data_IF_808350710214
#
_entry.id   IF_808350710214
#
_cell.length_a   1.000
_cell.length_b   1.000
_cell.length_c   1.000
_cell.angle_alpha   90.00
_cell.angle_beta   90.00
_cell.angle_gamma   90.00
#
_symmetry.space_group_name_H-M   'P 1'
#
loop_
_entity.id
_entity.type
_entity.pdbx_description
1 polymer ?
#
# COMPACT_ATOMS: atom_id res chain seq x y z
N UNK A 1 -39.89 21.01 -14.26
CA UNK A 1 -39.46 19.89 -14.02
C UNK A 1 -38.43 19.78 -15.02
N UNK A 2 -38.43 19.94 -15.67
CA UNK A 2 -37.00 20.15 -17.02
C UNK A 2 -35.92 21.21 -16.48
N UNK A 3 -36.12 22.00 -16.03
CA UNK A 3 -35.50 23.09 -16.01
C UNK A 3 -34.55 22.82 -14.81
N UNK A 4 -34.96 22.42 -13.79
CA UNK A 4 -34.09 21.68 -12.50
C UNK A 4 -33.17 20.70 -13.26
N UNK A 5 -33.57 20.16 -13.74
CA UNK A 5 -32.68 18.64 -14.58
C UNK A 5 -31.25 18.98 -15.09
N UNK A 6 -31.36 20.13 -16.14
CA UNK A 6 -30.48 21.14 -17.05
C UNK A 6 -29.41 21.83 -16.02
N UNK A 7 -29.93 22.46 -14.55
CA UNK A 7 -29.26 22.75 -14.21
C UNK A 7 -28.06 22.00 -13.19
N UNK A 8 -28.96 20.84 -12.59
CA UNK A 8 -28.21 19.82 -12.07
C UNK A 8 -27.10 18.86 -12.69
N UNK A 9 -26.96 19.50 -13.93
CA UNK A 9 -26.48 18.75 -15.27
C UNK A 9 -25.03 19.73 -15.33
N UNK A 10 -25.80 20.42 -15.56
CA UNK A 10 -24.39 21.77 -15.79
C UNK A 10 -23.78 22.49 -14.64
N UNK A 11 -23.95 21.95 -13.66
CA UNK A 11 -23.31 22.42 -12.07
C UNK A 11 -22.52 20.61 -12.30
N UNK A 12 -22.90 19.46 -12.30
CA UNK A 12 -21.92 18.65 -12.14
C UNK A 12 -20.92 18.68 -13.33
N UNK A 13 -21.21 19.17 -14.61
CA UNK A 13 -19.99 19.32 -15.38
C UNK A 13 -19.03 20.24 -14.99
N UNK A 14 -18.97 21.68 -14.70
CA UNK A 14 -18.38 22.72 -13.30
C UNK A 14 -17.72 22.11 -13.03
N UNK A 15 -18.15 21.44 -11.54
CA UNK A 15 -17.65 20.77 -10.44
C UNK A 15 -16.35 19.61 -11.44
N UNK A 16 -16.51 18.74 -12.68
CA UNK A 16 -15.90 17.54 -12.52
C UNK A 16 -14.41 18.98 -13.32
N UNK A 17 -14.99 19.88 -14.00
CA UNK A 17 -13.71 20.13 -15.02
C UNK A 17 -13.53 21.31 -13.98
N UNK A 18 -13.57 21.88 -12.72
CA UNK A 18 -13.21 22.74 -11.32
C UNK A 18 -12.14 21.33 -11.04
N UNK A 19 -12.71 20.36 -10.32
CA UNK A 19 -11.87 19.39 -10.09
C UNK A 19 -10.97 18.84 -10.48
N UNK A 20 -10.91 18.69 -12.11
CA UNK A 20 -9.76 18.36 -12.86
C UNK A 20 -8.42 19.36 -13.03
N UNK A 21 -8.89 20.83 -12.91
CA UNK A 21 -7.87 21.83 -12.68
C UNK A 21 -7.27 22.03 -11.35
N UNK A 22 -7.80 21.56 -10.22
CA UNK A 22 -7.51 21.93 -8.91
C UNK A 22 -6.63 20.25 -9.03
N UNK A 23 -6.83 19.71 -9.44
CA UNK A 23 -6.12 18.61 -9.05
C UNK A 23 -4.41 18.37 -9.56
N UNK A 24 -4.72 18.48 -11.17
CA UNK A 24 -3.64 18.88 -12.07
C UNK A 24 -2.74 20.17 -11.53
N UNK A 25 -3.43 21.13 -10.89
CA UNK A 25 -2.23 22.74 -10.21
C UNK A 25 -1.43 21.99 -8.83
N UNK A 26 -2.40 20.89 -8.32
CA UNK A 26 -1.44 20.20 -6.86
C UNK A 26 -1.21 19.65 -7.22
N UNK A 27 -0.65 18.74 -7.82
CA UNK A 27 0.41 17.86 -9.11
C UNK A 27 2.00 18.71 -9.36
N UNK A 28 0.81 19.66 -9.59
CA UNK A 28 2.02 20.50 -9.99
C UNK A 28 3.16 21.15 -9.37
N UNK A 29 1.79 21.90 -8.01
CA UNK A 29 2.94 22.50 -6.81
C UNK A 29 3.72 21.43 -5.93
N UNK A 30 3.09 20.29 -5.90
CA UNK A 30 3.78 19.20 -5.17
C UNK A 30 4.85 18.46 -5.46
N UNK A 31 5.23 18.48 -7.01
CA UNK A 31 6.79 18.09 -7.53
C UNK A 31 7.04 19.14 -7.77
N UNK A 32 6.97 20.47 -7.52
CA UNK A 32 7.71 21.20 -7.79
C UNK A 32 8.76 21.54 -6.18
N UNK A 33 7.58 21.36 -5.22
CA UNK A 33 7.96 21.41 -3.92
C UNK A 33 8.70 20.47 -3.39
N UNK A 34 8.51 19.26 -3.90
CA UNK A 34 9.53 18.15 -3.65
C UNK A 34 10.84 17.93 -4.01
N UNK A 35 11.14 19.04 -5.24
CA UNK A 35 12.68 18.59 -6.01
C UNK A 35 13.21 19.82 -5.36
N UNK A 36 12.17 21.12 -4.84
CA UNK A 36 13.14 21.63 -3.97
C UNK A 36 13.61 21.46 -2.47
N UNK A 37 12.72 20.84 -1.83
CA UNK A 37 13.14 20.13 -0.24
C UNK A 37 14.03 19.21 -1.10
N UNK A 38 14.08 18.49 -1.88
CA UNK A 38 14.80 17.58 -2.36
C UNK A 38 16.33 18.18 -2.25
N UNK A 39 16.65 19.28 -3.26
CA UNK A 39 17.31 20.17 -3.62
C UNK A 39 18.31 20.84 -2.10
N UNK A 40 17.34 21.45 -1.03
CA UNK A 40 17.49 21.74 0.01
C UNK A 40 18.34 20.88 0.97
N UNK A 41 17.40 19.45 0.64
CA UNK A 41 17.95 18.39 1.57
C UNK A 41 19.81 18.22 1.42
N UNK A 42 19.62 18.07 0.04
CA UNK A 42 21.39 17.40 -0.44
C UNK A 42 22.15 18.87 -0.01
N UNK A 43 21.90 20.18 -0.12
CA UNK A 43 22.66 21.05 0.20
C UNK A 43 22.73 20.68 1.46
N UNK A 44 21.68 21.45 2.10
CA UNK A 44 22.36 20.52 3.93
C UNK A 44 22.97 19.31 3.87
N UNK A 45 22.51 18.25 3.83
CA UNK A 45 23.63 17.02 3.76
C UNK A 45 25.12 17.33 3.74
N UNK A 46 25.29 17.98 2.12
CA UNK A 46 27.04 18.45 1.95
C UNK A 46 27.36 19.16 2.58
N UNK A 47 26.64 20.57 3.41
CA UNK A 47 27.08 21.81 3.78
C UNK A 47 27.72 20.75 5.13
N UNK A 48 26.43 20.19 6.04
CA UNK A 48 26.98 19.74 7.03
C UNK A 48 28.08 18.67 7.73
N UNK A 49 28.65 18.04 5.98
CA UNK A 49 29.73 17.25 5.53
C UNK A 49 31.12 18.23 5.58
N UNK A 50 31.08 18.82 5.02
CA UNK A 50 31.93 19.99 4.90
C UNK A 50 32.53 20.88 5.98
N UNK A 51 31.81 21.33 6.60
CA UNK A 51 31.85 22.25 7.74
C UNK A 51 32.76 21.40 8.71
N UNK A 52 32.08 20.28 8.86
CA UNK A 52 32.45 19.29 9.67
C UNK A 52 33.96 18.78 10.07
N UNK A 53 34.79 19.50 10.82
CA UNK A 53 36.49 19.67 11.05
C UNK A 53 36.71 18.00 10.69
N UNK A 54 35.60 16.83 11.31
CA UNK A 54 36.19 15.50 11.60
C UNK A 54 35.59 14.57 10.68
N UNK A 55 34.63 15.57 9.28
CA UNK A 55 33.61 14.32 8.86
C UNK A 55 32.48 13.88 9.39
N UNK A 56 32.45 13.91 10.74
CA UNK A 56 31.28 13.13 11.84
C UNK A 56 30.32 14.52 11.86
N UNK A 57 29.22 13.68 11.80
CA UNK A 57 27.71 14.33 11.57
C UNK A 57 27.58 14.36 13.31
N UNK A 58 27.32 15.65 14.08
CA UNK A 58 26.48 15.32 15.64
C UNK A 58 25.11 15.03 15.78
N UNK A 59 24.34 13.67 16.43
CA UNK A 59 23.26 13.09 16.59
C UNK A 59 22.40 14.39 16.33
N UNK A 60 22.19 15.71 16.54
CA UNK A 60 21.16 16.60 16.36
C UNK A 60 20.75 16.96 15.41
N UNK A 61 22.42 16.63 14.48
CA UNK A 61 22.17 17.22 13.05
C UNK A 61 21.54 16.33 12.12
N UNK A 62 21.93 14.89 12.53
CA UNK A 62 21.48 14.15 11.78
C UNK A 62 19.79 14.08 12.24
N UNK A 63 19.62 14.05 13.22
CA UNK A 63 18.03 14.32 13.55
C UNK A 63 17.65 14.75 12.74
N UNK A 64 18.20 16.56 12.47
CA UNK A 64 17.56 17.67 11.59
C UNK A 64 17.44 16.75 10.28
N UNK A 65 18.50 16.50 9.76
CA UNK A 65 18.67 15.61 8.57
C UNK A 65 17.40 14.59 8.26
N UNK A 66 17.54 14.01 9.24
CA UNK A 66 16.04 12.77 8.77
C UNK A 66 14.89 13.28 9.19
N UNK A 67 14.62 14.49 9.36
CA UNK A 67 13.52 15.38 9.60
C UNK A 67 12.94 15.99 7.88
N UNK A 68 13.79 16.43 7.61
CA UNK A 68 13.75 17.17 6.17
C UNK A 68 13.73 15.86 5.25
N UNK A 69 14.29 14.75 5.55
CA UNK A 69 14.04 13.42 4.63
C UNK A 69 12.91 13.02 4.67
N UNK A 70 12.24 13.27 6.13
CA UNK A 70 10.93 12.34 6.26
C UNK A 70 9.96 13.49 5.62
N UNK A 71 10.48 14.35 5.43
CA UNK A 71 9.21 15.55 4.47
C UNK A 71 9.16 15.51 3.27
N UNK A 72 10.42 14.82 2.92
CA UNK A 72 10.33 14.61 1.35
C UNK A 72 9.78 13.18 1.05
N UNK A 73 9.95 12.30 1.98
CA UNK A 73 9.06 10.85 1.93
C UNK A 73 7.79 11.43 1.92
N UNK A 74 7.11 11.98 2.91
CA UNK A 74 5.96 12.65 3.33
C UNK A 74 5.13 13.11 1.97
N UNK A 75 5.66 13.70 1.32
CA UNK A 75 5.26 14.46 0.43
C UNK A 75 5.57 13.89 -0.86
N UNK A 76 6.58 12.69 -1.50
CA UNK A 76 6.38 11.56 -2.44
C UNK A 76 5.06 10.83 -2.00
N UNK A 77 4.73 10.51 -0.82
CA UNK A 77 3.75 9.35 -0.60
C UNK A 77 2.19 10.45 -0.52
N UNK A 78 2.07 11.25 -0.01
CA UNK A 78 1.16 12.57 -0.48
C UNK A 78 0.75 12.76 -2.55
N UNK A 79 1.93 12.92 -2.80
CA UNK A 79 1.81 13.04 -4.46
C UNK A 79 1.22 11.90 -5.29
N UNK A 80 1.87 10.76 -4.81
CA UNK A 80 1.48 9.82 -4.98
C UNK A 80 -0.26 8.97 -5.05
N UNK A 81 -0.92 9.63 -3.25
CA UNK A 81 -2.12 9.47 -3.13
C UNK A 81 -3.06 10.64 -4.01
N UNK A 82 -2.48 11.75 -4.17
CA UNK A 82 -3.04 12.83 -5.14
C UNK A 82 -3.29 12.33 -6.77
N UNK A 83 -2.04 11.22 -7.47
CA UNK A 83 -2.36 10.72 -8.59
C UNK A 83 -3.00 9.62 -8.65
N UNK A 84 -3.86 8.79 -7.63
CA UNK A 84 -4.09 7.86 -7.48
C UNK A 84 -5.36 8.41 -7.70
N UNK A 85 -5.86 9.53 -6.86
CA UNK A 85 -7.13 10.20 -7.29
C UNK A 85 -7.45 10.57 -8.11
N UNK A 86 -6.39 11.45 -8.98
CA UNK A 86 -6.62 11.64 -10.53
C UNK A 86 -7.25 10.59 -10.80
N UNK A 87 -6.50 9.64 -11.19
CA UNK A 87 -6.86 8.86 -12.39
C UNK A 87 -8.34 7.56 -11.49
N UNK A 88 -8.35 7.66 -10.29
CA UNK A 88 -9.71 7.10 -10.23
C UNK A 88 -10.87 7.98 -9.78
N UNK A 89 -10.68 9.11 -9.48
CA UNK A 89 -11.78 10.11 -9.10
C UNK A 89 -12.31 9.14 -8.02
N UNK A 90 -11.46 8.06 -7.04
CA UNK A 90 -12.11 7.90 -5.67
C UNK A 90 -11.03 7.71 -4.89
N UNK A 91 -11.69 8.16 -3.70
CA UNK A 91 -10.95 8.66 -2.74
C UNK A 91 -10.88 7.45 -1.35
N UNK A 92 -10.62 6.33 -1.14
CA UNK A 92 -10.70 5.36 -0.54
C UNK A 92 -10.60 6.20 0.90
N UNK A 93 -11.35 5.64 2.13
CA UNK A 93 -11.20 6.40 3.23
C UNK A 93 -9.91 5.77 3.83
N UNK A 94 -9.81 4.51 3.47
CA UNK A 94 -8.53 3.90 4.05
C UNK A 94 -6.87 4.46 4.12
N UNK A 95 -6.92 5.07 3.10
CA UNK A 95 -5.50 5.85 2.31
C UNK A 95 -6.06 7.19 3.38
N UNK A 96 -6.90 7.40 3.42
CA UNK A 96 -6.70 8.89 4.14
C UNK A 96 -6.29 8.58 5.88
N UNK A 97 -6.64 7.34 6.74
CA UNK A 97 -6.29 7.02 7.50
C UNK A 97 -4.76 6.11 7.92
N UNK A 98 -4.09 6.09 6.65
CA UNK A 98 -2.71 5.45 6.58
C UNK A 98 -2.20 7.34 6.55
N UNK A 99 -2.32 7.87 5.89
CA UNK A 99 -1.85 9.17 5.92
C UNK A 99 -1.66 10.04 6.84
N UNK A 100 -3.19 9.58 8.03
CA UNK A 100 -3.34 10.54 9.21
C UNK A 100 -1.86 9.59 10.23
N UNK A 101 -2.26 8.18 10.39
CA UNK A 101 -1.35 7.46 11.06
C UNK A 101 0.41 7.75 10.53
N UNK A 102 1.07 7.99 9.12
CA UNK A 102 1.94 8.17 8.89
C UNK A 102 2.44 9.72 9.53
N UNK A 103 1.54 10.98 8.92
CA UNK A 103 1.60 12.38 10.02
C UNK A 103 2.54 12.41 11.58
N UNK A 104 1.24 11.38 12.03
CA UNK A 104 1.69 11.45 13.63
C UNK A 104 2.78 10.66 13.64
N UNK A 105 2.96 9.73 13.44
CA UNK A 105 4.41 8.82 13.72
C UNK A 105 5.48 9.79 13.32
N UNK A 106 5.59 10.59 11.58
CA UNK A 106 6.80 11.76 11.52
C UNK A 106 6.54 12.53 12.68
N UNK A 107 5.73 13.01 13.55
CA UNK A 107 5.94 13.92 15.03
C UNK A 107 6.64 13.65 15.69
N UNK A 108 5.97 12.47 16.13
CA UNK A 108 6.92 11.63 17.44
C UNK A 108 7.82 11.43 17.45
N UNK A 109 8.68 10.97 15.88
CA UNK A 109 10.34 11.03 15.60
C UNK A 109 10.93 11.49 15.39
N UNK A 110 10.52 13.08 15.24
CA UNK A 110 10.81 14.36 15.14
C UNK A 110 10.71 15.05 16.93
N UNK A 111 9.89 14.63 17.96
CA UNK A 111 9.47 15.46 18.97
C UNK A 111 10.91 15.01 19.74
N UNK A 112 11.02 16.27 20.68
CA UNK A 112 11.98 16.10 21.73
C UNK A 112 11.38 16.24 23.09
N UNK A 113 11.42 14.75 23.29
CA UNK A 113 10.51 14.36 24.99
C UNK A 113 11.10 15.08 26.00
N UNK A 114 12.17 15.74 26.00
CA UNK A 114 12.63 16.70 27.21
C UNK A 114 11.27 17.63 27.40
N UNK A 115 11.12 18.38 26.31
CA UNK A 115 10.13 19.43 26.22
C UNK A 115 8.50 19.18 26.38
N UNK A 116 8.33 17.88 27.06
CA UNK A 116 6.17 17.46 26.84
C UNK A 116 6.48 17.06 28.41
N UNK A 117 5.18 16.68 28.99
CA UNK A 117 4.66 16.80 30.03
C UNK A 117 4.65 15.57 29.99
N UNK A 118 4.64 14.09 30.64
CA UNK A 118 3.91 13.50 30.67
C UNK A 118 2.41 12.86 29.97
N UNK A 119 1.46 13.82 30.74
CA UNK A 119 0.18 14.01 29.91
C UNK A 119 0.45 13.92 28.51
N UNK A 120 0.92 15.21 27.74
CA UNK A 120 1.01 15.42 26.59
C UNK A 120 1.56 13.90 25.54
N UNK A 121 2.23 13.37 26.28
CA UNK A 121 2.81 12.05 25.14
C UNK A 121 1.37 11.09 25.65
N UNK A 122 1.04 10.90 26.79
CA UNK A 122 -0.25 9.59 26.69
C UNK A 122 -1.17 10.53 26.06
N UNK A 123 -1.49 11.52 25.85
CA UNK A 123 -2.39 12.14 24.47
C UNK A 123 -2.08 11.61 23.35
N UNK A 124 -0.76 11.57 22.89
CA UNK A 124 -0.10 11.63 21.80
C UNK A 124 -0.64 10.06 21.00
N UNK A 125 -0.73 8.80 22.34
CA UNK A 125 -0.29 7.71 22.58
C UNK A 125 -1.75 7.28 22.15
N UNK A 126 -2.72 7.19 23.02
CA UNK A 126 -4.52 7.74 22.94
C UNK A 126 -5.08 8.10 21.54
N UNK A 127 -4.50 8.85 20.29
CA UNK A 127 -4.41 9.38 19.32
C UNK A 127 -4.47 8.41 18.70
N UNK A 128 -2.80 7.55 18.54
CA UNK A 128 -2.33 6.89 17.81
C UNK A 128 -3.45 5.30 17.96
N UNK A 129 -3.56 5.36 18.94
CA UNK A 129 -4.21 3.92 19.38
C UNK A 129 -5.33 4.34 18.76
N UNK A 130 -6.42 5.20 19.11
CA UNK A 130 -7.55 5.38 17.95
C UNK A 130 -7.53 5.67 16.42
N UNK A 131 -6.62 6.09 16.08
CA UNK A 131 -6.30 5.93 14.86
C UNK A 131 -6.08 4.55 14.27
N UNK A 132 -5.08 4.06 14.91
CA UNK A 132 -5.35 2.29 14.63
C UNK A 132 -6.65 1.00 14.73
N UNK A 133 -7.14 1.59 15.46
CA UNK A 133 -8.54 0.75 16.16
C UNK A 133 -9.64 1.69 14.58
N UNK A 134 -9.76 2.85 14.86
CA UNK A 134 -10.51 3.63 13.48
C UNK A 134 -10.18 3.02 11.80
N UNK A 135 -8.59 2.40 11.62
CA UNK A 135 -8.46 1.70 10.92
C UNK A 135 -8.46 0.06 10.59
N UNK A 136 -8.55 -0.56 11.74
CA UNK A 136 -8.82 -2.12 11.66
C UNK A 136 -10.29 -1.97 11.61
N UNK A 137 -11.16 -1.44 11.78
CA UNK A 137 -12.37 -1.16 11.83
C UNK A 137 -13.02 -1.28 11.12
N UNK A 138 -12.14 -0.16 9.58
CA UNK A 138 -12.65 0.18 8.32
C UNK A 138 -12.36 -1.24 7.64
N UNK A 139 -10.86 -1.93 8.35
CA UNK A 139 -10.37 -2.84 7.29
C UNK A 139 -11.31 -4.84 7.69
N UNK A 140 -11.72 -4.59 8.69
CA UNK A 140 -12.68 -5.27 8.70
C UNK A 140 -14.17 -5.64 7.98
N UNK A 141 -14.47 -4.39 8.29
CA UNK A 141 -16.04 -3.70 7.54
C UNK A 141 -15.67 -3.70 6.03
N UNK A 142 -14.38 -4.47 5.09
CA UNK A 142 -14.14 -5.05 3.71
C UNK A 142 -13.68 -3.88 3.09
N UNK A 143 -13.61 -2.46 3.80
CA UNK A 143 -12.88 -1.09 3.10
C UNK A 143 -12.16 -1.06 1.83
N UNK A 144 -11.08 -2.43 2.11
CA UNK A 144 -9.81 -2.86 1.03
C UNK A 144 -10.26 -2.86 -0.43
N UNK A 145 -10.58 -1.92 -1.41
CA UNK A 145 -10.46 -1.36 -2.42
C UNK A 145 -9.46 -0.95 -3.04
N UNK A 146 -8.44 -0.70 -2.01
CA UNK A 146 -7.28 0.20 -2.71
C UNK A 146 -6.10 -0.77 -3.03
N UNK A 147 -5.64 -1.89 -2.71
CA UNK A 147 -4.61 -2.61 -2.87
C UNK A 147 -5.17 -3.87 -4.14
N UNK A 148 -4.33 -3.25 -5.24
CA UNK A 148 -4.27 -4.13 -5.88
C UNK A 148 -3.49 -5.61 -5.56
N UNK A 149 -4.76 -6.80 -5.55
CA UNK A 149 -3.93 -7.69 -5.53
C UNK A 149 -2.98 -8.11 -6.86
N UNK A 150 -1.65 -8.11 -6.89
CA UNK A 150 -0.93 -8.65 -7.64
C UNK A 150 -1.28 -10.16 -7.60
N UNK A 151 -2.02 -10.90 -8.67
CA UNK A 151 -2.05 -12.27 -8.60
C UNK A 151 -0.78 -12.54 -9.34
N UNK A 152 0.20 -13.26 -8.18
CA UNK A 152 1.34 -13.84 -9.26
C UNK A 152 0.80 -14.91 -9.75
N UNK A 153 0.82 -15.10 -10.92
CA UNK A 153 1.09 -16.29 -11.73
C UNK A 153 2.34 -17.18 -12.15
N UNK A 154 2.02 -18.29 -11.43
CA UNK A 154 3.29 -18.81 -11.16
C UNK A 154 3.02 -20.38 -12.06
N UNK A 155 4.05 -19.48 -13.66
CA UNK A 155 3.96 -20.77 -14.30
C UNK A 155 4.82 -21.98 -13.92
N UNK A 156 4.48 -23.37 -13.86
CA UNK A 156 5.16 -24.44 -13.83
C UNK A 156 5.98 -25.04 -15.32
N UNK A 157 7.36 -24.51 -14.96
CA UNK A 157 8.29 -24.92 -16.17
C UNK A 157 8.65 -26.40 -16.27
N UNK A 158 8.39 -27.11 -16.53
CA UNK A 158 8.72 -28.51 -16.91
C UNK A 158 10.25 -28.38 -17.50
N UNK A 159 11.45 -29.12 -16.53
CA UNK A 159 12.76 -28.85 -17.81
C UNK A 159 12.71 -30.28 -17.62
N UNK A 160 13.42 -31.10 -18.81
CA UNK A 160 13.45 -32.05 -19.21
C UNK A 160 15.20 -32.19 -18.96
N UNK A 161 15.76 -32.96 -17.84
CA UNK A 161 16.76 -33.05 -17.78
C UNK A 161 17.53 -34.23 -18.94
N UNK A 162 18.44 -34.28 -19.66
CA UNK A 162 18.56 -35.66 -20.33
C UNK A 162 20.28 -36.06 -19.68
N UNK A 163 20.07 -36.79 -18.87
CA UNK A 163 21.36 -37.27 -18.01
C UNK A 163 21.99 -38.45 -19.40
N UNK A 164 23.68 -38.20 -19.50
CA UNK A 164 24.14 -38.70 -20.55
C UNK A 164 25.21 -39.70 -19.95
N UNK A 165 24.09 -40.96 -19.91
CA UNK A 165 25.79 -42.32 -19.35
C UNK A 165 26.34 -42.98 -20.68
N UNK A 166 27.31 -42.79 -20.55
CA UNK A 166 28.31 -43.17 -21.83
C UNK A 166 28.30 -44.78 -22.52
N UNK A 167 27.14 -45.66 -21.96
CA UNK A 167 27.34 -47.20 -21.73
C UNK A 167 25.62 -47.21 -22.63
N UNK A 168 25.64 -46.57 -24.07
CA UNK A 168 24.47 -47.02 -24.76
C UNK A 168 23.21 -47.33 -24.38
N UNK A 169 22.32 -46.39 -23.19
CA UNK A 169 21.01 -46.05 -24.13
C UNK A 169 20.35 -44.85 -22.93
N UNK A 170 19.63 -43.75 -23.72
CA UNK A 170 19.16 -42.96 -23.18
C UNK A 170 18.24 -42.79 -22.37
N UNK A 171 18.26 -42.78 -21.14
CA UNK A 171 16.60 -42.75 -20.42
C UNK A 171 16.57 -40.87 -20.18
N UNK A 172 15.73 -40.61 -20.28
CA UNK A 172 14.69 -39.64 -20.40
C UNK A 172 14.29 -39.56 -19.00
N UNK A 173 14.80 -38.18 -17.57
CA UNK A 173 13.86 -38.40 -16.44
C UNK A 173 13.51 -36.91 -16.57
N UNK A 174 11.87 -36.51 -16.47
CA UNK A 174 11.82 -35.78 -16.49
C UNK A 174 12.00 -35.20 -15.06
N UNK A 175 12.25 -33.77 -14.87
CA UNK A 175 12.39 -32.91 -13.29
C UNK A 175 11.67 -31.40 -13.71
N UNK A 176 10.48 -31.24 -12.73
CA UNK A 176 9.78 -30.09 -12.51
C UNK A 176 10.43 -28.57 -12.16
N UNK A 177 11.00 -27.47 -12.87
CA UNK A 177 11.72 -26.69 -11.94
C UNK A 177 10.84 -25.39 -12.39
N UNK A 178 10.61 -25.00 -11.10
CA UNK A 178 9.70 -23.86 -11.05
C UNK A 178 10.63 -22.46 -10.90
N UNK A 179 10.36 -21.59 -12.04
CA UNK A 179 11.18 -20.41 -12.06
C UNK A 179 10.41 -19.10 -11.80
N UNK A 180 10.71 -18.11 -11.27
CA UNK A 180 9.42 -17.36 -11.22
C UNK A 180 9.94 -16.46 -11.99
N UNK A 181 9.05 -15.45 -13.30
CA UNK A 181 9.42 -14.57 -14.15
C UNK A 181 8.50 -13.04 -14.05
N UNK A 182 9.07 -12.27 -13.40
CA UNK A 182 8.18 -11.39 -12.90
C UNK A 182 8.13 -10.30 -14.39
N UNK A 183 6.95 -10.50 -14.96
CA UNK A 183 6.39 -9.58 -16.30
C UNK A 183 5.26 -8.22 -15.94
N UNK A 184 5.65 -7.28 -16.02
CA UNK A 184 5.06 -6.12 -15.36
C UNK A 184 4.00 -5.64 -17.12
N UNK A 185 2.63 -6.03 -16.92
CA UNK A 185 1.83 -5.60 -18.05
C UNK A 185 0.60 -5.09 -17.01
N UNK A 186 0.26 -4.11 -17.45
CA UNK A 186 -1.37 -3.35 -16.79
C UNK A 186 -2.37 -3.48 -18.18
N UNK A 187 -3.27 -4.50 -18.27
CA UNK A 187 -4.91 -3.78 -18.99
C UNK A 187 -5.89 -3.87 -18.30
N UNK A 188 -6.48 -2.77 -18.17
CA UNK A 188 -7.89 -2.88 -17.43
C UNK A 188 -8.76 -2.96 -18.81
N UNK A 189 -9.85 -4.23 -18.51
CA UNK A 189 -10.90 -4.50 -18.92
C UNK A 189 -11.74 -3.84 -17.87
N UNK A 190 -13.09 -3.21 -18.72
CA UNK A 190 -14.02 -2.65 -17.39
C UNK A 190 -14.68 -3.60 -16.70
N UNK A 191 -15.10 -3.61 -15.41
CA UNK A 191 -15.57 -4.68 -14.81
C UNK A 191 -16.98 -4.40 -14.46
N UNK A 192 -17.92 -5.16 -14.76
CA UNK A 192 -19.26 -5.58 -14.37
C UNK A 192 -19.91 -5.49 -13.08
N UNK A 193 -21.06 -5.09 -12.63
CA UNK A 193 -21.15 -4.49 -10.95
C UNK A 193 -21.99 -5.53 -10.82
N UNK A 194 -22.10 -6.79 -11.08
CA UNK A 194 -23.10 -7.69 -10.93
C UNK A 194 -23.01 -9.01 -10.31
N UNK A 195 -21.33 -8.84 -10.12
CA UNK A 195 -20.50 -10.29 -9.45
C UNK A 195 -19.85 -9.79 -7.93
N UNK A 196 -20.83 -10.18 -7.12
CA UNK A 196 -20.61 -9.98 -5.47
C UNK A 196 -21.67 -10.94 -4.78
N UNK A 197 -20.95 -12.14 -4.51
CA UNK A 197 -21.21 -12.87 -3.67
C UNK A 197 -20.51 -12.77 -2.69
N UNK A 198 -20.90 -12.75 -1.45
CA UNK A 198 -20.20 -12.19 -0.33
C UNK A 198 -20.10 -13.49 0.80
N UNK A 199 -18.97 -14.06 1.50
CA UNK A 199 -18.70 -15.25 2.14
C UNK A 199 -19.76 -15.91 2.68
N UNK A 200 -19.79 -17.10 1.85
CA UNK A 200 -21.10 -18.15 2.38
C UNK A 200 -19.87 -19.21 3.01
N UNK A 201 -18.47 -19.28 2.69
CA UNK A 201 -17.79 -20.56 2.84
C UNK A 201 -16.75 -20.32 4.59
N UNK A 202 -17.93 -20.63 5.42
CA UNK A 202 -17.03 -21.28 6.41
C UNK A 202 -17.96 -22.21 7.55
N UNK A 203 -19.09 -22.37 7.36
CA UNK A 203 -20.30 -23.31 7.52
C UNK A 203 -20.30 -24.72 7.10
N UNK A 204 -19.84 -24.91 6.04
CA UNK A 204 -20.27 -26.12 5.39
C UNK A 204 -19.24 -27.56 6.03
N UNK A 205 -18.08 -27.18 6.49
CA UNK A 205 -17.09 -28.74 6.83
C UNK A 205 -17.09 -28.94 8.35
N UNK A 206 -18.06 -29.23 9.06
CA UNK A 206 -18.16 -29.39 10.21
C UNK A 206 -19.00 -30.38 10.31
N UNK A 207 -19.62 -31.64 8.91
CA UNK A 207 -20.64 -31.92 9.39
C UNK A 207 -20.76 -34.02 8.77
N UNK A 208 -19.24 -33.93 8.64
CA UNK A 208 -19.11 -35.02 7.68
C UNK A 208 -17.85 -35.87 8.59
N UNK A 209 -17.93 -35.81 9.44
CA UNK A 209 -16.32 -36.79 10.31
C UNK A 209 -17.04 -37.27 11.68
N UNK A 210 -17.95 -37.44 11.54
CA UNK A 210 -18.32 -38.44 12.74
C UNK A 210 -19.61 -39.11 12.60
N UNK A 211 -19.71 -40.44 12.20
CA UNK A 211 -20.30 -41.45 11.56
C UNK A 211 -20.39 -42.20 10.65
N UNK A 212 -18.88 -43.50 10.60
CA UNK A 212 -18.55 -44.56 9.77
C UNK A 212 -18.10 -44.89 10.65
N UNK A 213 -17.58 -45.07 12.22
CA UNK A 213 -16.61 -46.66 13.11
C UNK A 213 -17.68 -47.10 13.84
N UNK A 214 -18.44 -47.75 13.17
CA UNK A 214 -19.42 -49.07 13.97
C UNK A 214 -20.27 -50.00 13.14
N UNK A 215 -19.56 -50.58 12.22
CA UNK A 215 -19.73 -51.87 12.24
C UNK A 215 -18.85 -53.15 11.31
N UNK A 216 -17.82 -53.39 11.89
CA UNK A 216 -17.49 -54.73 11.43
C UNK A 216 -16.25 -55.62 12.29
N UNK A 217 -17.07 -55.88 13.45
CA UNK A 217 -16.70 -57.17 14.48
C UNK A 217 -17.69 -58.03 14.98
N UNK A 218 -18.39 -59.16 13.78
CA UNK A 218 -18.41 -60.76 14.56
C UNK A 218 -18.92 -61.18 12.77
N UNK A 219 -17.76 -61.88 12.77
CA UNK A 219 -18.48 -63.66 12.16
C UNK A 219 -16.47 -64.41 12.39
N UNK A 220 -16.45 -65.33 13.08
CA UNK A 220 -15.87 -66.29 13.00
C UNK A 220 -14.91 -66.85 14.20
#
# INVERSE_FOLDING_TARGET
>A
MEEQSKSVERLNYVVKTIEKYIIKTLIGLMSLLLIIATLQLAYMVVMSIVESEVFILDLDVMMDLFGVFLLVLIGIELLDTIKVYFKKHEIHVEVVILVALIAIARKVILMDFEKYTGFEILGIAAIVISLALGYYFIKKAGGCGFWPKEKETVKDIVIEEQEFDPASNAKITERKKTLKETQNQSSIEPENPQTYTGPKDKMAEKRNLTGDDEKSKNTD
#
